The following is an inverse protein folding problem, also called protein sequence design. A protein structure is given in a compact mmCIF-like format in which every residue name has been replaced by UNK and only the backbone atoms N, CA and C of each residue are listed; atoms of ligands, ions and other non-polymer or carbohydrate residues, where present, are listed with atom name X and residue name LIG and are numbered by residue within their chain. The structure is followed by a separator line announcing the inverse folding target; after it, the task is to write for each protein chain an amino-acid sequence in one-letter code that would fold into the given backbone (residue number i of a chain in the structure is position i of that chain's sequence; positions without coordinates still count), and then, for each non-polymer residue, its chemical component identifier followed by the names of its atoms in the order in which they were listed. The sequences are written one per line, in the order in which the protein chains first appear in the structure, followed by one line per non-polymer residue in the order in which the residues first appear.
data_IF_817496690194
#
_entry.id   IF_817496690194
#
_cell.length_a   1.000
_cell.length_b   1.000
_cell.length_c   1.000
_cell.angle_alpha   90.00
_cell.angle_beta   90.00
_cell.angle_gamma   90.00
#
_symmetry.space_group_name_H-M   'P 1'
#
loop_
_entity.id
_entity.type
_entity.pdbx_description
1 polymer ?
#
# COMPACT_ATOMS: atom_id res chain seq x y z
N UNK A 1 -27.75 -7.86 -27.28
CA UNK A 1 -26.62 -8.38 -28.12
C UNK A 1 -26.06 -9.56 -27.58
N UNK A 2 -25.74 -10.36 -28.36
CA UNK A 2 -25.53 -11.73 -27.88
C UNK A 2 -24.04 -11.64 -28.22
N UNK A 3 -23.02 -11.53 -27.45
CA UNK A 3 -21.85 -11.70 -27.15
C UNK A 3 -21.62 -13.15 -27.14
N UNK A 4 -21.37 -14.17 -28.43
CA UNK A 4 -21.10 -15.25 -28.51
C UNK A 4 -19.91 -15.72 -27.20
N UNK A 5 -20.02 -16.33 -26.53
CA UNK A 5 -19.30 -17.00 -25.41
C UNK A 5 -18.19 -18.21 -26.50
N UNK A 6 -17.82 -17.96 -27.39
CA UNK A 6 -16.98 -19.09 -28.06
C UNK A 6 -15.22 -18.46 -28.31
N UNK A 7 -15.69 -16.56 -28.65
CA UNK A 7 -14.13 -16.27 -29.02
C UNK A 7 -14.11 -14.88 -27.11
N UNK A 8 -13.54 -15.64 -26.24
CA UNK A 8 -12.70 -14.60 -25.45
C UNK A 8 -11.14 -14.80 -25.76
N UNK A 9 -11.04 -13.38 -26.55
CA UNK A 9 -9.61 -13.07 -26.98
C UNK A 9 -8.65 -13.68 -25.65
N UNK A 10 -7.80 -14.86 -26.30
CA UNK A 10 -6.86 -15.12 -24.96
C UNK A 10 -5.80 -14.07 -24.67
N UNK A 11 -5.76 -13.03 -23.60
CA UNK A 11 -5.37 -12.25 -23.25
C UNK A 11 -4.13 -12.67 -22.78
N UNK A 12 -3.02 -12.98 -23.87
CA UNK A 12 -1.62 -13.17 -23.91
C UNK A 12 -0.70 -11.88 -23.15
N UNK A 13 -0.61 -12.25 -21.87
CA UNK A 13 0.23 -11.87 -20.91
C UNK A 13 1.89 -11.72 -20.98
N UNK A 14 2.34 -10.47 -21.35
CA UNK A 14 3.74 -10.22 -21.68
C UNK A 14 4.27 -10.92 -21.20
N UNK A 15 5.78 -11.59 -21.66
CA UNK A 15 6.66 -12.36 -20.82
C UNK A 15 7.22 -11.57 -19.47
N UNK A 16 7.18 -10.19 -20.11
CA UNK A 16 7.93 -9.37 -18.80
C UNK A 16 6.78 -8.98 -17.51
N UNK A 17 5.73 -9.20 -17.84
CA UNK A 17 4.49 -9.14 -16.25
C UNK A 17 4.87 -10.53 -15.53
N UNK A 18 5.16 -11.65 -16.60
CA UNK A 18 5.49 -12.95 -15.70
C UNK A 18 6.98 -13.03 -14.89
N UNK A 19 8.00 -12.38 -15.81
CA UNK A 19 9.26 -12.12 -15.17
C UNK A 19 9.27 -11.08 -13.64
N UNK A 20 8.47 -10.18 -13.63
CA UNK A 20 8.55 -9.67 -12.39
C UNK A 20 7.51 -10.25 -11.77
N UNK A 21 6.53 -10.80 -11.84
CA UNK A 21 5.93 -11.85 -11.03
C UNK A 21 6.69 -13.00 -10.03
N UNK A 22 7.69 -13.58 -11.29
CA UNK A 22 8.33 -14.41 -10.35
C UNK A 22 9.39 -13.38 -9.66
N UNK A 23 10.19 -12.67 -9.93
CA UNK A 23 11.00 -11.03 -8.97
C UNK A 23 10.23 -10.72 -8.09
N UNK A 24 9.23 -10.65 -8.03
CA UNK A 24 8.48 -10.41 -7.00
C UNK A 24 7.89 -11.38 -5.79
N UNK A 25 7.80 -12.83 -6.32
CA UNK A 25 7.67 -13.97 -5.64
C UNK A 25 9.13 -14.43 -5.03
N UNK A 26 10.56 -14.30 -5.74
CA UNK A 26 11.78 -14.19 -4.99
C UNK A 26 11.59 -13.54 -3.95
N UNK A 27 11.66 -11.95 -3.95
CA UNK A 27 11.68 -11.13 -3.13
C UNK A 27 11.01 -11.33 -1.73
N UNK A 28 9.68 -11.87 -1.72
CA UNK A 28 8.86 -12.19 -0.82
C UNK A 28 9.62 -13.61 -0.24
N UNK A 29 10.22 -14.33 -0.98
CA UNK A 29 10.32 -15.17 -0.12
C UNK A 29 11.88 -15.09 0.46
N UNK A 30 12.62 -14.25 -0.13
CA UNK A 30 13.95 -13.85 0.54
C UNK A 30 13.48 -13.15 1.46
N UNK A 31 12.58 -12.08 1.81
CA UNK A 31 12.25 -11.48 2.97
C UNK A 31 11.92 -12.34 4.01
N UNK A 32 11.17 -13.03 3.43
CA UNK A 32 10.42 -14.26 4.61
C UNK A 32 11.28 -15.20 5.34
N UNK A 33 12.44 -15.27 4.13
CA UNK A 33 13.91 -16.11 4.92
C UNK A 33 14.67 -15.37 5.50
N UNK A 34 15.08 -14.06 5.15
CA UNK A 34 15.68 -13.21 6.01
C UNK A 34 15.23 -12.66 7.31
N UNK A 35 13.56 -12.57 7.66
CA UNK A 35 12.85 -12.18 8.69
C UNK A 35 12.91 -13.29 9.84
N UNK A 36 12.73 -14.32 8.82
CA UNK A 36 12.45 -15.37 10.17
C UNK A 36 13.51 -16.61 10.46
N UNK A 37 14.50 -16.49 9.27
CA UNK A 37 16.00 -17.10 9.91
C UNK A 37 16.98 -16.02 10.55
N UNK A 38 17.23 -15.59 10.05
CA UNK A 38 18.27 -14.18 10.65
C UNK A 38 19.69 -14.80 10.05
N UNK A 39 19.78 -14.72 8.66
CA UNK A 39 20.69 -15.59 8.12
C UNK A 39 22.26 -15.18 8.60
N UNK A 40 22.68 -13.78 8.80
CA UNK A 40 23.59 -12.79 9.39
C UNK A 40 23.77 -13.36 10.90
N UNK A 41 24.26 -14.32 11.59
CA UNK A 41 24.36 -14.76 12.75
C UNK A 41 25.73 -13.97 13.39
N UNK A 42 26.38 -13.93 13.01
CA UNK A 42 27.81 -13.72 13.17
C UNK A 42 27.90 -12.12 13.25
N UNK A 43 28.27 -11.52 14.47
CA UNK A 43 28.97 -10.61 14.52
C UNK A 43 28.47 -9.46 15.73
N UNK A 44 28.38 -8.01 15.77
CA UNK A 44 27.78 -7.41 16.96
C UNK A 44 26.83 -6.88 16.51
N UNK A 45 26.85 -6.75 14.77
CA UNK A 45 25.34 -5.89 14.05
C UNK A 45 24.87 -6.65 13.38
N UNK A 46 24.71 -8.21 13.95
CA UNK A 46 23.98 -9.42 13.10
C UNK A 46 22.41 -8.98 12.96
N UNK A 47 21.76 -8.28 13.66
CA UNK A 47 20.23 -8.32 13.65
C UNK A 47 20.23 -6.33 12.63
N UNK A 48 20.90 -5.66 12.85
CA UNK A 48 21.00 -4.83 12.04
C UNK A 48 21.03 -5.04 10.05
N UNK A 49 22.04 -5.71 10.23
CA UNK A 49 22.26 -6.08 9.06
C UNK A 49 20.97 -7.20 8.30
N UNK A 50 20.60 -7.92 8.98
CA UNK A 50 19.06 -8.69 8.79
C UNK A 50 18.11 -7.92 8.26
N UNK A 51 17.82 -6.84 9.20
CA UNK A 51 16.68 -5.78 8.98
C UNK A 51 16.64 -4.88 8.09
N UNK A 52 18.39 -4.44 7.27
CA UNK A 52 18.75 -3.50 6.29
C UNK A 52 18.30 -4.21 5.01
N UNK A 53 18.67 -5.67 5.19
CA UNK A 53 18.32 -6.39 4.24
C UNK A 53 16.91 -6.51 3.83
N UNK A 54 16.16 -6.64 4.39
CA UNK A 54 14.40 -6.66 4.73
C UNK A 54 14.06 -5.01 3.86
N UNK A 55 14.17 -4.10 4.57
CA UNK A 55 14.58 -3.01 4.42
C UNK A 55 14.63 -2.73 2.66
N UNK A 56 15.51 -2.84 2.26
CA UNK A 56 16.32 -2.66 1.26
C UNK A 56 15.37 -3.68 -0.06
N UNK A 57 14.60 -4.70 0.42
CA UNK A 57 13.68 -5.53 -0.56
C UNK A 57 12.28 -4.75 -0.41
N UNK A 58 12.15 -4.22 0.58
CA UNK A 58 10.37 -3.23 0.66
C UNK A 58 10.80 -2.05 -0.03
N UNK A 59 12.16 -1.53 -0.20
CA UNK A 59 12.17 0.00 -0.62
C UNK A 59 12.41 -0.18 -2.34
N UNK A 60 12.99 -1.65 -2.87
CA UNK A 60 12.62 -2.16 -4.30
C UNK A 60 10.98 -2.09 -4.61
N UNK A 61 10.43 -2.60 -3.48
CA UNK A 61 9.08 -3.03 -3.92
C UNK A 61 8.34 -1.74 -3.91
N UNK A 62 8.63 -0.78 -3.00
CA UNK A 62 7.51 0.24 -3.17
C UNK A 62 8.20 1.86 -4.08
N UNK A 63 9.39 1.45 -4.30
CA UNK A 63 9.48 2.40 -5.81
C UNK A 63 9.73 1.94 -7.24
N UNK A 64 9.45 0.38 -7.17
CA UNK A 64 8.81 -0.52 -8.20
C UNK A 64 7.60 -0.02 -8.30
N UNK A 65 6.62 0.15 -6.94
CA UNK A 65 5.15 0.74 -7.40
C UNK A 65 4.99 1.99 -7.72
N UNK A 66 5.85 3.34 -7.15
CA UNK A 66 6.01 4.06 -7.53
C UNK A 66 6.18 4.53 -8.94
N UNK A 67 7.97 3.99 -9.39
CA UNK A 67 8.34 3.93 -11.00
C UNK A 67 7.01 3.60 -11.49
N UNK A 68 6.17 2.66 -11.66
CA UNK A 68 4.68 2.18 -12.71
C UNK A 68 3.69 2.97 -12.54
N UNK A 69 3.84 3.80 -11.32
CA UNK A 69 2.48 4.07 -10.85
C UNK A 69 2.77 5.79 -12.12
N UNK A 70 4.13 6.21 -12.21
CA UNK A 70 4.51 7.18 -13.10
C UNK A 70 4.45 6.76 -14.11
N UNK A 71 4.36 5.82 -14.85
CA UNK A 71 4.17 5.14 -16.16
C UNK A 71 2.63 4.83 -16.48
N UNK A 72 1.84 4.57 -15.94
CA UNK A 72 0.59 4.46 -16.21
C UNK A 72 0.04 5.67 -16.37
N UNK A 73 0.24 7.21 -15.47
CA UNK A 73 -0.02 8.27 -15.44
C UNK A 73 0.21 8.97 -16.75
N UNK A 74 1.77 8.72 -17.21
CA UNK A 74 2.50 9.34 -18.43
C UNK A 74 1.32 8.81 -19.45
N UNK A 75 0.78 7.60 -19.89
CA UNK A 75 -0.70 7.39 -20.73
C UNK A 75 -1.14 8.05 -21.02
N UNK A 76 -1.99 8.88 -19.99
CA UNK A 76 -3.18 9.84 -20.13
C UNK A 76 -2.58 11.52 -20.14
N UNK A 77 -2.93 11.98 -21.56
CA UNK A 77 -2.77 12.89 -21.65
C UNK A 77 -3.47 14.55 -20.75
N UNK A 78 -2.46 15.72 -20.51
CA UNK A 78 -3.15 16.56 -19.48
C UNK A 78 -4.43 16.53 -19.49
N UNK A 79 -5.09 16.72 -20.69
CA UNK A 79 -6.51 17.19 -20.92
C UNK A 79 -7.63 15.78 -20.01
N UNK A 80 -7.04 14.71 -20.24
CA UNK A 80 -7.92 13.70 -19.65
C UNK A 80 -8.37 13.33 -18.48
N UNK A 81 -9.55 13.49 -18.11
CA UNK A 81 -9.90 12.84 -16.60
C UNK A 81 -9.17 12.05 -15.69
N UNK A 82 -8.41 10.61 -16.51
CA UNK A 82 -8.33 9.61 -15.75
C UNK A 82 -6.20 10.14 -15.25
N UNK A 83 -5.88 11.03 -16.01
CA UNK A 83 -4.68 11.07 -15.17
C UNK A 83 -4.66 12.01 -14.24
N UNK A 84 -5.64 12.86 -13.68
CA UNK A 84 -5.78 13.10 -12.39
C UNK A 84 -6.19 12.35 -11.39
N UNK A 85 -6.62 11.16 -11.42
CA UNK A 85 -6.63 10.16 -10.70
C UNK A 85 -5.34 8.95 -10.49
N UNK A 86 -4.78 9.04 -11.37
CA UNK A 86 -2.93 8.15 -11.57
C UNK A 86 -1.87 9.59 -11.26
N UNK A 87 -1.94 10.46 -11.55
CA UNK A 87 -1.20 11.10 -10.83
C UNK A 87 -0.50 11.51 -9.19
N UNK A 88 -2.15 11.19 -8.63
CA UNK A 88 -2.60 11.66 -7.49
C UNK A 88 -2.11 10.67 -6.93
N UNK A 89 -2.30 9.20 -7.48
CA UNK A 89 -2.24 7.96 -6.57
C UNK A 89 -0.50 7.73 -6.77
N UNK A 90 -0.08 8.63 -7.69
CA UNK A 90 1.84 8.34 -8.22
C UNK A 90 2.16 9.11 -6.92
N UNK A 91 1.89 10.44 -6.70
CA UNK A 91 2.13 11.53 -5.59
C UNK A 91 1.85 10.47 -4.29
N UNK A 92 1.05 9.83 -3.87
CA UNK A 92 1.15 8.93 -3.00
C UNK A 92 2.07 7.96 -2.46
N UNK A 93 1.83 6.95 -4.22
CA UNK A 93 3.20 6.23 -4.05
C UNK A 93 4.60 6.89 -3.73
N UNK A 94 4.99 7.76 -3.93
CA UNK A 94 6.29 8.30 -4.01
C UNK A 94 6.25 9.10 -3.13
N UNK A 95 5.45 9.86 -1.90
CA UNK A 95 5.41 9.87 -0.78
C UNK A 95 5.33 9.42 0.22
N UNK A 96 5.16 7.67 -0.04
CA UNK A 96 5.34 6.58 0.90
C UNK A 96 6.65 5.91 0.33
N UNK A 97 7.12 6.08 -0.60
CA UNK A 97 8.69 5.36 -0.74
C UNK A 97 9.54 6.86 -0.17
N UNK A 98 9.35 8.19 -0.46
CA UNK A 98 9.75 9.00 0.78
C UNK A 98 9.95 8.34 1.98
N UNK A 99 8.79 8.04 2.81
CA UNK A 99 8.55 7.12 4.15
C UNK A 99 9.37 6.45 4.70
N UNK A 100 9.54 5.12 3.51
CA UNK A 100 10.27 3.54 3.52
C UNK A 100 11.71 4.47 3.37
N UNK A 101 12.13 5.55 2.46
CA UNK A 101 13.62 5.63 2.68
C UNK A 101 13.94 6.47 3.88
N UNK A 102 13.16 7.23 4.12
CA UNK A 102 13.73 8.09 5.64
C UNK A 102 13.70 6.83 6.72
N UNK A 103 12.32 5.57 7.06
CA UNK A 103 12.61 4.91 7.46
C UNK A 103 14.30 4.03 7.57
N UNK A 104 14.60 3.60 6.55
CA UNK A 104 16.08 2.65 6.22
C UNK A 104 16.93 4.13 6.75
N UNK A 105 17.17 4.94 6.42
CA UNK A 105 18.08 6.09 6.87
C UNK A 105 17.87 6.44 8.55
N UNK A 106 16.53 6.24 8.82
CA UNK A 106 16.49 6.62 10.41
C UNK A 106 16.95 5.94 11.09
N UNK A 107 17.08 4.03 11.00
CA UNK A 107 17.74 2.73 11.71
C UNK A 107 19.51 3.21 11.50
N UNK A 108 20.06 3.81 10.71
CA UNK A 108 21.20 4.14 10.52
C UNK A 108 21.89 5.00 11.77
N UNK A 109 20.87 6.14 11.78
CA UNK A 109 20.84 7.06 13.00
C UNK A 109 20.88 6.27 14.37
N UNK A 110 19.60 5.45 14.64
CA UNK A 110 18.96 5.36 16.04
C UNK A 110 19.31 3.37 16.14
N UNK A 111 19.23 3.03 15.41
CA UNK A 111 19.19 1.50 16.03
C UNK A 111 20.25 1.31 17.31
N UNK A 112 21.48 1.83 17.24
CA UNK A 112 22.17 1.39 18.72
C UNK A 112 22.23 2.46 19.61
N UNK A 113 20.89 3.25 19.64
CA UNK A 113 21.45 4.29 21.01
C UNK A 113 20.15 4.01 21.69
N UNK A 114 20.77 3.10 22.48
CA UNK A 114 20.55 2.34 23.83
C UNK A 114 20.18 3.26 24.41
N UNK A 115 18.81 3.63 24.90
CA UNK A 115 17.74 4.57 26.19
C UNK A 115 18.63 4.02 27.64
N UNK A 116 18.77 5.13 28.19
CA UNK A 116 17.60 6.26 28.52
C UNK A 116 18.14 7.63 28.45
N UNK A 117 19.11 8.46 27.73
CA UNK A 117 18.92 9.37 27.20
C UNK A 117 18.49 10.05 26.05
N UNK A 118 17.77 9.09 25.24
CA UNK A 118 17.45 9.54 23.83
C UNK A 118 15.74 9.03 23.64
N UNK A 119 15.30 9.99 23.35
CA UNK A 119 14.11 9.93 23.40
C UNK A 119 13.28 9.63 21.86
N UNK A 120 13.61 8.39 21.05
CA UNK A 120 13.01 8.89 19.70
C UNK A 120 11.81 9.46 19.75
N UNK A 121 11.94 10.18 19.25
CA UNK A 121 10.79 11.24 18.86
C UNK A 121 9.47 9.69 18.59
N UNK A 122 8.28 9.69 18.91
CA UNK A 122 7.26 8.85 18.52
C UNK A 122 6.66 9.51 17.39
N UNK A 123 6.67 10.72 16.94
CA UNK A 123 6.42 11.30 15.39
C UNK A 123 7.96 11.73 15.02
N UNK A 124 7.71 11.14 14.13
CA UNK A 124 8.98 11.81 12.78
C UNK A 124 8.29 12.07 11.84
N UNK A 125 9.32 12.39 11.27
CA UNK A 125 9.52 13.16 9.31
C UNK A 125 8.71 12.10 8.63
N UNK A 126 9.21 10.34 8.68
CA UNK A 126 8.30 9.49 8.10
C UNK A 126 6.73 9.82 8.23
N UNK A 127 6.44 9.56 9.47
CA UNK A 127 4.65 10.09 9.93
C UNK A 127 4.18 11.07 8.92
N UNK A 128 5.08 12.16 8.34
CA UNK A 128 4.30 12.86 7.57
C UNK A 128 4.42 12.91 5.94
N UNK A 129 5.39 11.93 5.92
CA UNK A 129 5.29 11.14 4.75
C UNK A 129 4.28 10.22 4.20
N UNK A 130 3.96 9.37 5.36
CA UNK A 130 3.06 8.51 5.43
C UNK A 130 1.36 9.31 5.17
N UNK A 131 1.53 9.91 5.94
CA UNK A 131 0.29 10.65 6.12
C UNK A 131 -0.06 11.36 4.54
N UNK A 132 0.76 12.24 4.28
CA UNK A 132 1.12 12.38 2.74
C UNK A 132 0.63 11.24 1.75
N UNK A 133 0.99 10.17 1.64
CA UNK A 133 0.70 9.33 1.35
C UNK A 133 -0.82 9.15 1.33
N UNK A 134 -1.42 8.73 2.17
CA UNK A 134 -2.73 8.85 2.55
C UNK A 134 -3.71 9.93 1.67
N UNK A 135 -3.30 10.87 2.08
CA UNK A 135 -3.77 12.21 1.44
C UNK A 135 -3.91 11.64 0.07
N UNK A 136 -3.15 11.68 -0.44
CA UNK A 136 -3.04 11.84 -1.69
C UNK A 136 -3.68 10.26 -2.30
N UNK A 137 -4.22 9.46 -1.78
CA UNK A 137 -4.50 7.61 -2.33
C UNK A 137 -5.81 8.45 -2.24
N UNK A 138 -6.43 8.59 -1.01
CA UNK A 138 -7.65 9.51 -0.68
C UNK A 138 -8.22 10.46 -1.78
N UNK A 139 -7.57 11.14 -1.98
CA UNK A 139 -7.70 12.29 -3.26
C UNK A 139 -7.80 11.64 -4.34
N UNK A 140 -7.16 10.73 -5.10
CA UNK A 140 -7.11 9.82 -5.96
C UNK A 140 -8.45 8.46 -6.20
N UNK A 141 -9.06 8.18 -5.16
CA UNK A 141 -10.07 7.87 -5.13
C UNK A 141 -11.02 8.59 -4.96
N UNK A 142 -11.40 9.57 -4.68
CA UNK A 142 -12.32 10.87 -4.90
C UNK A 142 -12.23 11.89 -6.19
N UNK A 143 -10.71 11.24 -6.64
CA UNK A 143 -11.31 11.61 -8.33
C UNK A 143 -11.84 10.46 -9.49
N UNK A 144 -11.32 9.11 -8.77
CA UNK A 144 -11.76 8.30 -9.14
C UNK A 144 -13.80 7.79 -9.22
N UNK A 145 -14.14 8.38 -7.87
CA UNK A 145 -15.34 8.39 -8.18
C UNK A 145 -15.76 9.49 -8.29
N UNK A 146 -15.14 10.37 -8.79
CA UNK A 146 -16.14 11.98 -9.52
C UNK A 146 -16.08 11.19 -11.03
N UNK A 147 -15.21 10.86 -11.18
CA UNK A 147 -15.12 10.57 -12.60
C UNK A 147 -16.38 9.79 -12.61
N UNK A 148 -16.79 8.14 -12.22
CA UNK A 148 -17.60 7.29 -12.31
C UNK A 148 -18.84 7.88 -11.68
N UNK A 149 -19.39 8.72 -11.19
CA UNK A 149 -20.39 9.20 -10.75
C UNK A 149 -20.87 11.09 -11.51
N UNK A 150 -20.48 11.10 -12.40
CA UNK A 150 -19.95 12.34 -13.36
C UNK A 150 -20.98 13.08 -13.40
N UNK A 151 -22.57 12.59 -13.57
CA UNK A 151 -23.87 12.89 -13.80
C UNK A 151 -24.78 13.31 -12.42
N UNK A 152 -24.15 13.13 -11.56
CA UNK A 152 -24.91 13.58 -10.19
C UNK A 152 -24.42 14.75 -9.91
N UNK A 153 -24.67 15.79 -10.29
CA UNK A 153 -24.32 17.09 -9.65
C UNK A 153 -24.81 17.40 -8.54
N UNK A 154 -24.26 18.29 -7.31
CA UNK A 154 -24.07 18.71 -5.92
C UNK A 154 -23.37 18.08 -4.95
N UNK A 155 -22.97 18.79 -4.08
CA UNK A 155 -21.62 19.27 -2.41
C UNK A 155 -20.98 17.77 -2.40
N UNK A 156 -20.17 16.99 -3.65
CA UNK A 156 -19.76 16.14 -3.64
C UNK A 156 -18.07 16.65 -2.45
N UNK A 157 -18.00 17.70 -2.21
CA UNK A 157 -16.77 18.06 -2.13
C UNK A 157 -16.62 18.35 -0.18
N UNK A 158 -18.22 18.81 0.14
CA UNK A 158 -18.22 19.02 1.42
C UNK A 158 -18.21 17.59 2.07
N UNK A 159 -18.70 16.46 1.05
CA UNK A 159 -19.24 15.11 1.47
C UNK A 159 -17.97 14.39 1.96
N UNK A 160 -16.86 14.54 1.20
CA UNK A 160 -15.46 14.08 1.33
C UNK A 160 -15.04 15.13 2.15
N UNK A 161 -14.98 16.39 2.64
CA UNK A 161 -14.55 16.69 3.71
C UNK A 161 -15.15 16.40 5.34
N UNK A 162 -16.53 16.27 5.23
CA UNK A 162 -17.18 15.32 6.17
C UNK A 162 -17.01 14.02 6.22
N UNK A 163 -16.84 13.21 5.56
CA UNK A 163 -15.69 11.75 5.86
C UNK A 163 -14.75 11.74 6.38
N UNK A 164 -13.97 12.55 6.00
CA UNK A 164 -12.22 13.21 6.52
C UNK A 164 -12.68 13.33 7.48
N UNK A 165 -13.10 14.23 8.42
CA UNK A 165 -13.91 14.62 9.76
C UNK A 165 -14.18 13.31 10.29
N UNK A 166 -15.19 12.75 9.70
CA UNK A 166 -15.63 11.93 10.06
C UNK A 166 -14.27 10.31 11.22
N UNK A 167 -13.32 10.53 9.91
CA UNK A 167 -12.43 9.42 10.44
C UNK A 167 -11.48 10.05 11.36
N UNK A 168 -10.97 11.73 11.44
CA UNK A 168 -10.59 11.86 12.43
C UNK A 168 -11.23 12.04 13.84
N UNK A 169 -12.03 11.96 13.63
CA UNK A 169 -13.17 11.83 14.71
C UNK A 169 -13.41 10.39 15.19
N UNK A 170 -13.68 9.52 14.54
CA UNK A 170 -13.45 8.10 14.94
C UNK A 170 -11.84 7.66 15.15
N UNK A 171 -10.78 7.95 14.69
CA UNK A 171 -9.34 7.81 15.09
C UNK A 171 -9.65 8.38 16.77
N UNK A 172 -9.33 9.67 16.97
CA UNK A 172 -9.58 10.22 17.79
C UNK A 172 -10.60 9.81 19.25
N UNK A 173 -11.71 9.13 18.98
CA UNK A 173 -12.47 8.34 19.70
C UNK A 173 -12.26 7.07 20.11
N UNK A 174 -11.57 6.45 19.11
CA UNK A 174 -10.77 4.66 19.47
C UNK A 174 -9.36 5.15 20.27
N UNK A 175 -8.55 6.13 19.89
CA UNK A 175 -7.42 6.71 20.90
C UNK A 175 -8.51 6.74 22.37
N UNK A 176 -9.25 7.71 22.69
CA UNK A 176 -9.51 7.67 23.68
C UNK A 176 -10.06 6.58 24.48
N UNK A 177 -11.06 5.31 23.58
CA UNK A 177 -11.40 4.46 24.30
C UNK A 177 -9.88 3.42 24.76
N UNK A 178 -9.05 3.23 23.87
CA UNK A 178 -7.96 2.56 24.17
C UNK A 178 -6.94 3.25 25.15
N UNK A 179 -7.38 4.25 25.26
CA UNK A 179 -6.03 4.82 26.54
C UNK A 179 -7.44 4.36 27.44
N UNK A 180 -8.45 4.69 27.99
CA UNK A 180 -9.45 4.40 28.74
C UNK A 180 -9.31 3.03 29.18
N UNK A 181 -9.12 2.05 28.09
CA UNK A 181 -9.03 0.69 28.82
C UNK A 181 -7.42 0.40 28.77
N UNK A 182 -6.77 0.75 28.92
CA UNK A 182 -5.46 0.68 29.63
C UNK A 182 -4.58 0.01 28.98
N UNK A 183 -4.68 0.10 27.34
CA UNK A 183 -4.19 -0.27 26.08
C UNK A 183 -3.17 0.99 25.64
N UNK A 184 -1.83 0.38 25.20
CA UNK A 184 -0.80 0.74 24.53
C UNK A 184 -0.32 1.64 25.97
N UNK A 185 -0.02 1.18 27.24
CA UNK A 185 0.96 1.79 27.78
C UNK A 185 2.28 2.38 27.58
N UNK A 186 3.38 3.32 28.24
CA UNK A 186 4.24 3.98 27.60
C UNK A 186 3.96 5.10 26.15
N UNK A 187 3.01 4.89 25.44
CA UNK A 187 3.01 5.83 23.89
C UNK A 187 2.37 7.18 25.34
N UNK A 188 2.47 8.31 24.40
CA UNK A 188 1.92 9.18 24.41
C UNK A 188 1.12 9.28 23.10
N UNK A 189 0.01 10.67 24.15
CA UNK A 189 -1.40 10.00 23.53
C UNK A 189 -1.15 10.57 21.98
N UNK A 190 -0.32 11.24 21.19
CA UNK A 190 -0.23 11.92 19.76
C UNK A 190 0.13 10.86 18.80
N UNK A 191 1.30 9.54 19.38
CA UNK A 191 1.95 8.62 19.28
C UNK A 191 0.63 7.55 19.48
N UNK A 192 -0.34 7.81 20.05
CA UNK A 192 -1.53 6.51 20.18
C UNK A 192 -2.28 6.48 19.28
N UNK A 193 -2.45 8.35 18.69
CA UNK A 193 -3.76 8.92 18.05
C UNK A 193 -2.83 8.60 16.41
N UNK A 194 -2.18 8.80 16.13
CA UNK A 194 -1.21 7.76 14.94
C UNK A 194 -1.50 6.57 14.44
N UNK A 195 -0.91 5.83 15.54
CA UNK A 195 -0.76 4.33 15.89
C UNK A 195 -2.52 3.70 15.47
N UNK A 196 -3.41 4.49 16.11
CA UNK A 196 -5.03 4.17 15.59
C UNK A 196 -5.13 5.10 13.90
N UNK A 197 -4.60 5.90 14.05
CA UNK A 197 -5.27 6.32 12.62
C UNK A 197 -4.50 5.80 11.07
N UNK A 198 -3.55 5.08 11.28
CA UNK A 198 -3.56 4.66 10.49
C UNK A 198 -3.81 2.92 10.01
N UNK A 199 -4.47 2.00 10.48
CA UNK A 199 -5.11 0.59 10.31
C UNK A 199 -6.74 1.31 9.90
N UNK A 200 -6.78 2.54 10.72
CA UNK A 200 -8.47 3.01 10.19
C UNK A 200 -8.46 3.64 8.63
N UNK A 201 -7.60 4.28 8.45
CA UNK A 201 -7.25 5.13 7.26
C UNK A 201 -6.71 3.46 5.86
N UNK A 202 -6.27 3.00 6.25
CA UNK A 202 -5.72 1.47 6.09
C UNK A 202 -7.20 0.73 5.40
N UNK A 203 -8.37 0.19 6.55
CA UNK A 203 -9.44 -0.10 6.47
C UNK A 203 -10.47 0.55 5.09
N UNK A 204 -10.28 1.78 5.35
CA UNK A 204 -11.39 3.00 4.03
C UNK A 204 -10.57 2.97 3.14
N UNK A 205 -9.76 2.90 2.93
CA UNK A 205 -8.39 3.04 1.51
C UNK A 205 -8.95 1.55 0.85
N UNK A 206 -8.39 0.16 1.54
CA UNK A 206 -8.72 -1.31 1.52
C UNK A 206 -10.17 -1.52 0.95
N UNK A 207 -11.27 -0.87 1.89
CA UNK A 207 -13.04 -1.09 1.57
C UNK A 207 -13.17 0.00 0.17
N UNK A 208 -12.46 1.12 0.36
CA UNK A 208 -12.98 1.76 -1.20
C UNK A 208 -11.85 1.36 -2.02
N UNK A 209 -11.05 0.26 -2.43
CA UNK A 209 -10.16 -0.32 -3.37
C UNK A 209 -11.05 -1.76 -3.61
N UNK A 210 -11.34 -2.27 -3.18
CA UNK A 210 -12.30 -3.35 -2.80
C UNK A 210 -13.51 -3.11 -3.61
N UNK A 211 -14.39 -1.77 -2.93
CA UNK A 211 -15.68 -1.45 -3.72
C UNK A 211 -15.21 -1.41 -5.16
N UNK A 212 -13.90 -0.24 -5.66
CA UNK A 212 -13.34 -0.14 -6.84
C UNK A 212 -12.82 -1.61 -7.50
N UNK A 213 -12.80 -2.66 -7.14
CA UNK A 213 -12.26 -4.16 -7.43
C UNK A 213 -14.09 -4.47 -8.50
N UNK A 214 -14.84 -4.01 -7.58
CA UNK A 214 -16.55 -5.07 -7.52
C UNK A 214 -16.76 -4.02 -9.15
N UNK A 215 -16.85 -3.03 -8.88
CA UNK A 215 -17.16 -2.15 -9.69
C UNK A 215 -16.98 -2.09 -11.27
N UNK A 216 -15.24 -2.46 -11.31
CA UNK A 216 -15.13 -2.85 -12.47
C UNK A 216 -14.55 -4.06 -12.98
N UNK A 217 -15.61 -5.02 -12.24
CA UNK A 217 -15.41 -6.27 -12.51
C UNK A 217 -14.32 -7.26 -12.65
N UNK A 218 -13.33 -6.94 -11.89
CA UNK A 218 -12.01 -7.37 -12.15
C UNK A 218 -11.18 -6.46 -13.40
N UNK A 219 -11.80 -5.56 -14.21
CA UNK A 219 -11.13 -5.20 -15.06
C UNK A 219 -9.31 -4.79 -14.75
N UNK A 220 -8.93 -4.69 -15.63
CA UNK A 220 -7.35 -3.86 -15.60
C UNK A 220 -7.04 -3.11 -14.40
N UNK A 221 -8.21 -1.77 -14.52
CA UNK A 221 -7.77 -0.42 -14.10
C UNK A 221 -8.23 -0.72 -12.37
N UNK A 222 -9.31 -1.71 -12.34
CA UNK A 222 -8.93 -1.88 -10.95
C UNK A 222 -8.18 -2.97 -10.04
N UNK A 223 -7.30 -3.50 -10.71
CA UNK A 223 -5.99 -4.12 -10.08
C UNK A 223 -4.92 -3.34 -9.60
N UNK A 224 -4.70 -2.18 -9.66
CA UNK A 224 -3.68 -1.46 -8.94
C UNK A 224 -4.01 -0.76 -7.83
N UNK A 225 -5.63 -1.08 -7.26
CA UNK A 225 -6.07 -0.91 -6.17
C UNK A 225 -5.70 -2.17 -5.14
N UNK A 226 -5.35 -3.13 -5.36
CA UNK A 226 -5.35 -4.35 -4.62
C UNK A 226 -4.54 -4.54 -3.18
N UNK A 227 -2.96 -3.80 -3.38
CA UNK A 227 -2.08 -3.55 -2.55
C UNK A 227 -2.96 -2.59 -0.95
N UNK A 228 -3.90 -1.67 -1.48
CA UNK A 228 -4.33 -1.00 -0.20
C UNK A 228 -5.43 -2.20 0.30
N UNK A 229 -5.83 -3.29 -0.37
CA UNK A 229 -6.33 -3.98 0.20
C UNK A 229 -5.49 -4.96 1.08
N UNK A 230 -4.21 -4.78 0.80
CA UNK A 230 -2.98 -5.63 2.15
C UNK A 230 -2.71 -4.98 2.78
N UNK A 231 -2.37 -4.10 2.58
CA UNK A 231 -1.93 -2.57 4.01
C UNK A 231 -3.29 -2.93 4.66
N UNK A 232 -4.55 -2.87 4.73
CA UNK A 232 -5.68 -2.87 5.55
C UNK A 232 -5.26 -3.93 6.72
N UNK A 233 -4.96 -5.06 6.08
CA UNK A 233 -4.50 -6.44 7.12
C UNK A 233 -3.19 -6.75 7.38
N UNK A 234 -2.25 -5.67 6.87
CA UNK A 234 -0.74 -6.00 7.25
C UNK A 234 -1.18 -5.00 8.69
N UNK A 235 -1.49 -3.74 8.55
CA UNK A 235 -1.70 -3.02 9.49
C UNK A 235 -2.56 -2.63 10.92
N UNK A 236 -3.72 -3.76 10.33
CA UNK A 236 -4.48 -4.17 11.28
C UNK A 236 -3.98 -4.62 12.04
N UNK A 237 -3.19 -6.19 11.94
CA UNK A 237 -2.39 -6.94 12.66
C UNK A 237 -1.31 -6.23 13.82
N UNK A 238 -0.42 -5.09 12.54
CA UNK A 238 0.69 -4.46 13.26
C UNK A 238 0.21 -4.00 14.48
N UNK A 239 -0.90 -2.58 14.11
CA UNK A 239 -1.60 -2.23 15.25
C UNK A 239 -2.27 -3.17 16.76
N UNK A 240 -2.74 -4.05 16.19
CA UNK A 240 -2.99 -4.75 17.25
C UNK A 240 -1.75 -5.07 18.24
N UNK A 241 -0.93 -5.43 17.91
CA UNK A 241 0.23 -5.88 18.88
C UNK A 241 0.99 -4.42 19.31
N UNK A 242 0.25 -3.87 18.32
CA UNK A 242 1.19 -2.54 18.78
C UNK A 242 0.15 -1.54 20.36
N UNK A 243 -0.82 -1.99 20.05
CA UNK A 243 -1.94 -1.66 21.28
C UNK A 243 -1.57 -2.31 22.59
N UNK A 244 -0.86 -3.33 22.73
CA UNK A 244 -0.49 -4.49 23.58
C UNK A 244 -0.98 -5.65 22.95
N UNK A 245 -1.58 -6.55 21.98
CA UNK A 245 -1.90 -7.71 21.87
C UNK A 245 -1.19 -8.74 22.12
N UNK A 246 0.47 -8.16 22.10
CA UNK A 246 1.07 -9.70 22.17
C UNK A 246 1.32 -10.11 23.70
N UNK A 247 -0.01 -9.58 24.82
CA UNK A 247 0.00 -9.99 25.95
C UNK A 247 -0.89 -10.84 25.98
N UNK A 248 -1.86 -11.35 25.05
CA UNK A 248 -2.96 -12.17 24.84
C UNK A 248 -2.65 -13.30 24.00
N UNK A 249 -1.51 -13.39 23.09
CA UNK A 249 -1.10 -14.71 22.39
C UNK A 249 -0.04 -15.12 22.98
N UNK A 250 0.25 -16.37 22.22
CA UNK A 250 1.75 -17.24 23.14
C UNK A 250 2.75 -16.39 21.89
N UNK A 251 4.13 -16.49 22.58
CA UNK A 251 5.26 -15.66 21.98
C UNK A 251 4.98 -16.36 20.43
N UNK A 252 4.80 -17.60 19.83
CA UNK A 252 4.91 -18.32 18.41
C UNK A 252 3.71 -18.24 18.46
N UNK A 253 2.73 -17.53 18.25
CA UNK A 253 1.70 -16.69 17.48
C UNK A 253 1.68 -14.95 17.18
N UNK A 254 2.22 -14.70 18.58
CA UNK A 254 2.44 -13.40 17.98
C UNK A 254 4.15 -12.99 16.80
N UNK A 255 4.97 -13.76 17.03
CA UNK A 255 5.93 -14.04 15.60
C UNK A 255 5.58 -14.81 14.56
N UNK A 256 4.23 -15.07 14.71
CA UNK A 256 3.87 -15.77 13.05
C UNK A 256 2.84 -15.04 12.74
N UNK A 257 2.28 -14.15 13.44
CA UNK A 257 1.31 -13.45 12.74
C UNK A 257 2.45 -11.96 11.93
N UNK A 258 3.28 -11.41 13.05
CA UNK A 258 4.14 -10.48 13.36
C UNK A 258 5.04 -10.68 11.85
N UNK A 259 5.41 -11.97 11.59
CA UNK A 259 6.06 -12.40 9.83
C UNK A 259 5.02 -12.27 9.05
N UNK A 260 3.71 -12.64 9.41
CA UNK A 260 2.44 -12.46 8.04
C UNK A 260 2.36 -11.26 8.23
N UNK A 261 1.98 -10.40 8.73
CA UNK A 261 2.12 -9.18 8.70
C UNK A 261 2.96 -8.51 7.85
N UNK A 262 4.18 -8.25 7.66
CA UNK A 262 5.51 -7.92 7.29
C UNK A 262 5.43 -8.73 5.66
N UNK A 263 4.87 -10.02 5.86
CA UNK A 263 4.80 -10.46 4.61
C UNK A 263 3.91 -9.61 3.61
N UNK A 264 2.75 -9.22 3.94
CA UNK A 264 1.34 -9.03 3.68
C UNK A 264 1.69 -7.71 3.14
N UNK A 265 2.60 -6.80 4.34
CA UNK A 265 2.75 -5.40 3.57
C UNK A 265 3.80 -5.38 2.44
N UNK A 266 4.91 -6.52 2.36
CA UNK A 266 5.80 -6.14 1.41
C UNK A 266 4.64 -6.85 -0.09
N UNK A 267 4.11 -7.57 0.14
CA UNK A 267 3.04 -8.41 -0.73
C UNK A 267 2.20 -7.33 -1.70
N UNK A 268 1.90 -6.16 -0.72
CA UNK A 268 0.91 -4.86 -1.00
C UNK A 268 1.63 -4.03 -2.25
N UNK A 269 3.03 -3.70 -1.75
CA UNK A 269 3.73 -2.84 -2.78
C UNK A 269 4.17 -3.85 -3.89
N UNK A 270 4.50 -4.75 -4.14
CA UNK A 270 4.90 -5.78 -5.07
C UNK A 270 3.13 -6.58 -5.99
N UNK A 271 2.36 -6.48 -5.41
CA UNK A 271 0.99 -6.64 -6.02
C UNK A 271 1.03 -5.54 -6.67
N UNK A 272 1.08 -4.09 -6.22
CA UNK A 272 0.30 -3.05 -6.87
C UNK A 272 1.29 -2.93 -7.83
N UNK A 273 2.69 -2.88 -7.96
CA UNK A 273 3.63 -2.66 -9.00
C UNK A 273 3.56 -3.65 -10.10
N UNK A 274 3.09 -5.05 -9.42
CA UNK A 274 2.34 -6.32 -10.64
C UNK A 274 1.00 -5.47 -11.49
N UNK A 275 0.27 -5.46 -10.95
CA UNK A 275 -1.22 -4.38 -11.45
C UNK A 275 -0.58 -3.34 -11.81
N UNK A 276 0.10 -2.47 -11.78
CA UNK A 276 0.20 -1.19 -12.93
C UNK A 276 1.21 -1.55 -14.19
N UNK A 277 1.96 -2.29 -14.01
CA UNK A 277 2.58 -2.87 -15.11
C UNK A 277 2.14 -3.94 -16.30
N UNK A 278 0.56 -4.46 -15.21
CA UNK A 278 -0.31 -5.44 -16.30
C UNK A 278 -0.86 -4.12 -16.72
N UNK A 279 -1.88 -3.09 -16.05
CA UNK A 279 -2.41 -2.09 -16.87
C UNK A 279 -1.53 -1.40 -17.42
N UNK A 280 -0.75 -0.84 -17.28
CA UNK A 280 0.65 -0.51 -18.38
C UNK A 280 0.95 -1.07 -20.22
N UNK A 281 1.21 -2.38 -19.67
CA UNK A 281 1.55 -3.32 -20.69
C UNK A 281 -0.31 -3.80 -21.70
N UNK A 282 -1.24 -3.74 -20.69
CA UNK A 282 -2.64 -3.85 -21.47
C UNK A 282 -3.05 -2.58 -22.00
N UNK A 283 -2.50 -1.92 -21.74
CA UNK A 283 -2.74 0.27 -22.56
C UNK A 283 -2.11 0.20 -23.78
N UNK A 284 -1.03 0.03 -23.41
CA UNK A 284 0.37 0.16 -25.27
C UNK A 284 -0.19 -1.05 -25.52
N UNK A 285 -0.29 -2.13 -25.25
CA UNK A 285 0.09 -3.24 -26.48
C UNK A 285 -1.64 -3.58 -27.05
N UNK A 286 -2.92 -3.32 -26.65
CA UNK A 286 -4.04 -3.02 -27.27
C UNK A 286 -4.83 -3.92 -27.21
N UNK A 287 -5.95 -4.50 -27.26
CA UNK A 287 -7.07 -4.91 -27.39
C UNK A 287 -7.08 -5.26 -28.95
N UNK A 288 -6.28 -4.50 -29.90
CA UNK A 288 -5.65 -4.27 -30.86
C UNK A 288 -4.93 -5.46 -31.96
N UNK A 289 -4.46 -6.68 -31.27
CA UNK A 289 -4.07 -7.68 -31.63
C UNK A 289 -5.16 -8.50 -32.26
N UNK A 290 -6.73 -8.45 -32.79
CA UNK A 290 -7.16 -8.69 -32.85
C UNK A 290 -7.31 -8.11 -34.69
N UNK A 291 -7.35 -6.39 -34.88
CA UNK A 291 -7.32 -5.54 -36.00
C UNK A 291 -6.31 -5.70 -37.03
N UNK A 292 -5.62 -6.37 -36.75
CA UNK A 292 -4.18 -6.78 -38.13
C UNK A 292 -4.51 -8.22 -38.68
N UNK A 293 -5.74 -8.56 -38.51
CA UNK A 293 -6.36 -9.75 -39.78
C UNK A 293 -7.51 -9.91 -40.09
N UNK A 294 -7.79 -9.11 -40.32
CA UNK A 294 -9.45 -8.32 -41.23
C UNK A 294 -8.56 -7.84 -42.03
N UNK A 295 -9.00 -9.34 -43.23
CA UNK A 295 -8.73 -9.32 -44.91
C UNK A 295 -9.13 -7.69 -45.29
N UNK A 296 -8.32 -7.16 -45.80
CA UNK A 296 -8.77 -6.20 -46.43
C UNK A 296 -9.49 -6.14 -48.24
N UNK A 297 -10.95 -6.02 -48.24
CA UNK A 297 -11.45 -5.93 -49.21
C UNK A 297 -10.80 -5.45 -50.32
#
# INVERSE_FOLDING_TARGET
MNISLETRPGVKHSKRVWNWALAAALALAAFGWVYYYEPLQTGAYSSYWNDKITDAITLLAVFAAAGLSLNLTRHYAPSEPPRRVWATFTLGWWAWAASESLGFIYDYFYWYKSYPDYTVPEITVMDAFWLLGYFFFGLSLYHQFRLIYRAKGGQKIAAYLLFIAAILLAAFGLTRWALDAGLGSGNTWEGMYLGILYPVLDLLEGAAALWLFFLFGLGYLGRPWWGLILFAFADGIATFFWLGGYNWVSDQTYYTLDLLANLIYLAGYALTALALLAAHEHIERGITAETQNAPQP
#
